data_IF_247101599673
#
_entry.id   IF_247101599673
#
_cell.length_a   1.000
_cell.length_b   1.000
_cell.length_c   1.000
_cell.angle_alpha   90.00
_cell.angle_beta   90.00
_cell.angle_gamma   90.00
#
_symmetry.space_group_name_H-M   'P 1'
#
loop_
_entity.id
_entity.type
_entity.pdbx_description
1 polymer ?
#
# COMPACT_ATOMS: atom_id res chain seq x y z
N UNK A 1 7.33 -62.62 -23.60
CA UNK A 1 7.27 -62.16 -21.91
C UNK A 1 7.50 -61.13 -21.63
N UNK A 2 6.34 -60.42 -20.95
CA UNK A 2 6.41 -59.15 -20.27
C UNK A 2 6.70 -59.64 -18.68
N UNK A 3 6.92 -58.22 -17.45
CA UNK A 3 7.26 -58.91 -16.43
C UNK A 3 8.97 -58.96 -15.58
N UNK A 4 9.17 -58.13 -15.08
CA UNK A 4 8.82 -57.42 -13.62
C UNK A 4 9.51 -55.84 -13.42
N UNK A 5 8.85 -54.33 -14.00
CA UNK A 5 9.30 -53.46 -13.16
C UNK A 5 8.35 -53.60 -11.98
N UNK A 6 9.27 -53.65 -10.88
CA UNK A 6 8.83 -53.85 -9.41
C UNK A 6 8.58 -52.31 -9.08
N UNK A 7 7.51 -52.19 -9.53
CA UNK A 7 6.37 -50.65 -8.75
C UNK A 7 6.27 -51.43 -7.27
N UNK A 8 7.62 -50.97 -6.68
CA UNK A 8 7.62 -51.48 -5.32
C UNK A 8 6.73 -49.97 -4.96
N UNK A 9 5.81 -49.82 -4.35
CA UNK A 9 5.03 -49.34 -3.38
C UNK A 9 6.15 -48.79 -2.56
N UNK A 10 6.38 -47.54 -2.04
CA UNK A 10 6.25 -46.71 -1.15
C UNK A 10 6.27 -45.49 -1.00
N UNK A 11 5.70 -44.52 -1.39
CA UNK A 11 5.28 -42.94 -0.74
C UNK A 11 5.61 -43.46 0.82
N UNK A 12 6.96 -43.67 1.69
CA UNK A 12 6.97 -43.44 2.92
C UNK A 12 6.21 -42.66 3.37
N UNK A 13 5.21 -43.00 3.94
CA UNK A 13 3.73 -42.36 4.89
C UNK A 13 5.28 -41.68 6.07
N UNK A 14 5.34 -40.49 5.91
CA UNK A 14 6.59 -39.89 6.84
C UNK A 14 5.53 -39.72 7.91
N UNK A 15 4.93 -40.29 8.39
CA UNK A 15 4.51 -40.25 9.78
C UNK A 15 5.42 -40.46 10.87
N UNK A 16 6.60 -39.51 11.06
CA UNK A 16 7.87 -39.06 11.74
C UNK A 16 6.67 -38.36 12.74
N UNK A 17 6.66 -38.52 13.92
CA UNK A 17 5.44 -37.96 15.25
C UNK A 17 5.78 -36.76 15.19
N UNK A 18 7.06 -36.39 15.19
CA UNK A 18 7.34 -34.84 15.13
C UNK A 18 7.06 -33.71 13.94
N UNK A 19 7.29 -34.78 12.85
CA UNK A 19 7.08 -34.19 11.62
C UNK A 19 5.37 -33.44 11.47
N UNK A 20 4.61 -34.76 11.68
CA UNK A 20 2.80 -34.56 12.09
C UNK A 20 3.10 -33.31 12.88
N UNK A 21 3.34 -33.70 14.38
CA UNK A 21 3.35 -32.36 15.45
C UNK A 21 3.81 -30.92 14.76
N UNK A 22 4.26 -30.91 13.81
CA UNK A 22 5.25 -29.97 13.42
C UNK A 22 3.97 -29.31 12.22
N UNK A 23 3.36 -29.85 11.33
CA UNK A 23 2.62 -29.64 10.54
C UNK A 23 1.45 -29.40 11.36
N UNK A 24 0.76 -29.53 12.43
CA UNK A 24 -0.42 -29.61 13.44
C UNK A 24 0.19 -28.15 13.54
N UNK A 25 1.22 -27.61 14.27
CA UNK A 25 1.79 -26.75 15.21
C UNK A 25 2.09 -25.56 14.13
N UNK A 26 1.58 -25.53 12.56
CA UNK A 26 2.03 -24.46 11.58
C UNK A 26 0.82 -24.45 11.14
N UNK A 27 0.06 -25.71 11.35
CA UNK A 27 -1.23 -24.99 10.43
C UNK A 27 -2.25 -24.45 11.72
N UNK A 28 -1.98 -24.33 12.63
CA UNK A 28 -2.86 -23.76 14.31
C UNK A 28 -1.90 -22.25 14.22
N UNK A 29 -0.86 -21.96 13.63
CA UNK A 29 -0.26 -20.94 13.67
C UNK A 29 -0.58 -20.28 12.46
N UNK A 30 -1.02 -20.61 11.37
CA UNK A 30 -1.83 -19.99 10.00
C UNK A 30 -3.08 -19.70 10.44
N UNK A 31 -3.68 -20.50 10.89
CA UNK A 31 -5.19 -20.46 11.16
C UNK A 31 -5.16 -19.11 12.44
N UNK A 32 -4.40 -19.04 13.51
CA UNK A 32 -3.95 -17.84 14.36
C UNK A 32 -4.07 -16.02 14.00
N UNK A 33 -2.45 -16.37 12.53
CA UNK A 33 -2.58 -15.56 11.96
C UNK A 33 -3.37 -14.86 10.94
N UNK A 34 -4.24 -15.67 10.45
CA UNK A 34 -5.13 -15.10 9.84
C UNK A 34 -6.51 -14.43 10.22
N UNK A 35 -6.87 -15.09 11.91
CA UNK A 35 -7.69 -14.45 12.81
C UNK A 35 -7.29 -13.09 13.18
N UNK A 36 -5.97 -13.14 13.36
CA UNK A 36 -5.11 -11.92 13.98
C UNK A 36 -5.10 -10.52 12.56
N UNK A 37 -4.98 -11.28 11.52
CA UNK A 37 -5.34 -10.05 10.41
C UNK A 37 -6.83 -9.50 9.93
N UNK A 38 -7.37 -10.43 10.28
CA UNK A 38 -9.09 -9.96 10.63
C UNK A 38 -9.46 -9.12 11.35
N UNK A 39 -8.83 -9.52 13.21
CA UNK A 39 -8.78 -8.85 13.60
C UNK A 39 -8.48 -7.26 13.16
N UNK A 40 -7.20 -7.08 12.98
CA UNK A 40 -6.27 -5.87 12.89
C UNK A 40 -7.22 -5.10 11.29
N UNK A 41 -7.57 -5.96 10.67
CA UNK A 41 -8.30 -4.92 9.47
C UNK A 41 -9.73 -4.38 10.24
N UNK A 42 -10.33 -5.00 11.09
CA UNK A 42 -11.19 -4.65 11.66
C UNK A 42 -10.67 -3.17 12.66
N UNK A 43 -9.96 -3.62 13.41
CA UNK A 43 -9.46 -2.60 14.14
C UNK A 43 -9.03 -0.99 13.60
N UNK A 44 -8.56 -1.27 12.20
CA UNK A 44 -7.83 -0.22 11.34
C UNK A 44 -9.41 0.80 10.82
N UNK A 45 -10.65 -0.16 10.38
CA UNK A 45 -11.56 0.21 10.05
C UNK A 45 -12.64 1.40 10.71
N UNK A 46 -12.38 0.58 11.90
CA UNK A 46 -12.98 1.17 13.23
C UNK A 46 -11.93 2.51 13.54
N UNK A 47 -10.57 2.30 13.49
CA UNK A 47 -9.60 3.53 14.01
C UNK A 47 -10.23 4.33 12.39
N UNK A 48 -10.16 4.18 11.45
CA UNK A 48 -10.85 5.50 10.56
C UNK A 48 -12.04 5.85 10.58
N UNK A 49 -13.03 5.69 11.08
CA UNK A 49 -14.29 6.03 11.29
C UNK A 49 -14.02 7.30 12.38
N UNK A 50 -13.29 6.91 13.36
CA UNK A 50 -13.17 7.63 14.34
C UNK A 50 -12.31 8.33 14.29
N UNK A 51 -11.04 8.57 13.30
CA UNK A 51 -10.59 9.50 12.94
C UNK A 51 -11.42 10.62 11.91
N UNK A 52 -12.12 10.43 11.31
CA UNK A 52 -13.05 10.58 10.21
C UNK A 52 -13.65 11.72 11.26
N UNK A 53 -14.68 11.29 12.31
CA UNK A 53 -15.88 11.89 13.22
C UNK A 53 -14.87 13.16 13.39
N UNK A 54 -13.48 12.87 14.09
CA UNK A 54 -12.74 13.76 14.70
C UNK A 54 -12.69 14.65 14.30
N UNK A 55 -11.89 14.96 12.83
CA UNK A 55 -11.60 15.39 11.70
C UNK A 55 -12.70 16.34 11.37
N UNK A 56 -14.05 16.01 11.31
CA UNK A 56 -15.18 16.52 10.73
C UNK A 56 -15.76 17.87 12.32
N UNK A 57 -15.30 17.01 13.13
CA UNK A 57 -15.53 17.93 14.78
C UNK A 57 -14.40 19.05 14.74
N UNK A 58 -13.03 18.66 14.40
CA UNK A 58 -12.48 19.84 14.40
C UNK A 58 -12.64 20.97 13.25
N UNK A 59 -13.18 20.41 12.05
CA UNK A 59 -13.46 21.40 11.16
C UNK A 59 -14.82 22.23 11.43
N UNK A 60 -15.75 21.56 11.44
CA UNK A 60 -17.06 22.24 11.99
C UNK A 60 -17.09 23.41 12.80
N UNK A 61 -15.93 23.17 14.30
CA UNK A 61 -15.66 23.91 15.39
C UNK A 61 -14.64 24.81 14.93
N UNK A 62 -14.23 24.96 13.98
CA UNK A 62 -12.63 25.61 13.45
C UNK A 62 -11.79 25.59 14.81
N UNK A 63 -11.70 23.98 15.04
CA UNK A 63 -10.52 23.90 15.86
C UNK A 63 -9.55 23.01 15.49
N UNK A 64 -8.03 24.38 15.33
CA UNK A 64 -6.92 23.72 15.01
C UNK A 64 -6.35 22.58 15.76
N UNK A 65 -6.78 22.08 16.84
CA UNK A 65 -5.78 21.45 17.65
C UNK A 65 -6.28 20.97 19.09
N UNK A 66 -6.86 20.26 19.74
CA UNK A 66 -7.69 19.51 20.48
C UNK A 66 -6.36 19.06 21.84
N UNK A 67 -6.53 19.19 22.84
CA UNK A 67 -5.75 19.28 23.89
C UNK A 67 -6.28 17.35 24.43
N UNK A 68 -5.46 16.41 24.71
CA UNK A 68 -5.81 14.92 25.76
C UNK A 68 -5.32 15.21 27.14
N UNK A 69 -5.75 14.15 27.83
CA UNK A 69 -5.58 14.22 28.99
C UNK A 69 -4.11 13.85 29.42
N UNK A 70 -3.59 13.57 29.16
CA UNK A 70 -2.05 13.13 29.37
C UNK A 70 -1.37 14.22 28.59
N UNK A 71 -1.69 15.26 28.47
CA UNK A 71 -0.61 16.89 27.77
C UNK A 71 -0.47 16.24 26.41
N UNK A 72 -0.82 15.53 25.80
CA UNK A 72 -0.71 15.44 23.95
C UNK A 72 -1.43 16.33 23.40
N UNK A 73 -1.31 16.27 22.71
CA UNK A 73 -2.08 17.61 21.18
C UNK A 73 -2.21 16.77 20.34
N UNK A 74 -3.72 16.43 19.78
CA UNK A 74 -4.23 16.04 18.14
C UNK A 74 -4.31 17.65 17.51
N UNK A 75 -2.92 17.47 16.51
CA UNK A 75 -3.33 19.04 15.68
C UNK A 75 -3.99 17.74 13.84
N UNK A 76 -5.11 18.71 13.98
CA UNK A 76 -5.11 18.80 12.44
C UNK A 76 -4.36 19.62 11.14
N UNK A 77 -3.62 18.63 10.43
CA UNK A 77 -2.42 19.33 9.87
C UNK A 77 -2.79 19.17 8.22
N UNK A 78 -2.70 19.96 7.36
CA UNK A 78 -2.70 19.50 6.01
C UNK A 78 -0.88 19.51 5.48
N UNK A 79 -1.15 18.12 4.71
CA UNK A 79 0.52 17.88 3.53
C UNK A 79 -0.14 17.98 2.29
N UNK A 80 0.95 19.26 1.41
CA UNK A 80 0.35 18.92 0.53
C UNK A 80 1.71 18.57 -0.45
N UNK A 81 1.27 17.35 -1.71
CA UNK A 81 2.16 16.42 -2.10
C UNK A 81 1.71 17.07 -3.72
N UNK A 82 2.99 17.00 -4.80
CA UNK A 82 2.99 17.10 -5.89
C UNK A 82 2.12 15.78 -6.35
N UNK A 83 1.27 15.64 -7.20
CA UNK A 83 0.45 14.28 -7.61
C UNK A 83 2.15 13.40 -8.18
N UNK A 84 1.74 12.31 -8.02
CA UNK A 84 2.62 11.14 -8.58
C UNK A 84 2.94 10.81 -10.01
N UNK A 85 4.18 10.99 -10.45
CA UNK A 85 4.37 10.24 -12.05
C UNK A 85 4.37 8.97 -11.73
N UNK A 86 3.50 8.90 -12.09
CA UNK A 86 2.56 6.54 -12.60
C UNK A 86 3.28 6.72 -14.20
N UNK A 87 3.31 5.39 -14.18
CA UNK A 87 4.22 5.07 -15.18
C UNK A 87 2.65 5.28 -16.72
N UNK A 88 1.29 5.45 -16.42
CA UNK A 88 0.38 5.78 -17.59
C UNK A 88 0.49 7.45 -17.56
N UNK A 89 0.57 8.26 -16.20
CA UNK A 89 0.45 9.93 -16.44
C UNK A 89 2.29 10.02 -17.74
N UNK A 90 3.11 9.30 -17.32
CA UNK A 90 4.39 9.36 -18.27
C UNK A 90 3.91 8.96 -19.80
N UNK A 91 3.34 7.97 -20.03
CA UNK A 91 3.16 7.63 -21.54
C UNK A 91 2.12 8.16 -21.91
N UNK A 92 1.40 8.96 -21.31
CA UNK A 92 0.22 9.67 -21.81
C UNK A 92 0.72 11.29 -22.44
N UNK A 93 1.90 11.33 -21.36
CA UNK A 93 2.42 12.90 -21.72
C UNK A 93 3.63 12.85 -22.74
N UNK A 94 4.02 11.14 -22.85
CA UNK A 94 5.13 11.38 -23.91
C UNK A 94 4.46 11.38 -25.25
N UNK A 95 2.82 10.72 -25.55
CA UNK A 95 2.70 10.75 -26.55
C UNK A 95 1.92 11.87 -26.73
N UNK A 96 1.89 13.24 -25.74
CA UNK A 96 1.28 14.32 -26.48
C UNK A 96 2.83 14.86 -26.68
N UNK A 97 4.13 14.83 -26.35
CA UNK A 97 4.54 15.48 -26.95
C UNK A 97 5.86 15.05 -28.40
N UNK A 98 5.43 13.64 -28.05
CA UNK A 98 5.92 12.74 -29.38
C UNK A 98 5.32 12.96 -30.79
N UNK A 99 5.13 14.58 -31.46
CA UNK A 99 5.03 15.16 -32.48
C UNK A 99 5.72 15.31 -33.62
N UNK A 100 6.86 15.00 -33.76
CA UNK A 100 7.94 14.84 -35.08
C UNK A 100 8.64 13.92 -35.61
N UNK A 101 8.83 13.96 -36.60
CA UNK A 101 9.75 13.05 -37.32
C UNK A 101 11.25 13.31 -37.22
N UNK A 102 11.32 13.99 -36.71
CA UNK A 102 13.28 14.30 -36.57
C UNK A 102 13.63 13.93 -35.55
N UNK A 103 14.38 13.17 -35.40
CA UNK A 103 14.52 12.41 -33.75
C UNK A 103 15.94 12.98 -33.09
N UNK A 104 16.59 13.28 -33.13
CA UNK A 104 18.08 13.93 -33.00
C UNK A 104 17.78 15.32 -31.43
N UNK A 105 17.35 16.50 -32.14
CA UNK A 105 17.01 17.87 -31.48
C UNK A 105 15.68 17.40 -30.91
N UNK A 106 14.73 17.33 -31.55
CA UNK A 106 13.45 17.40 -30.69
C UNK A 106 13.33 16.48 -29.74
N UNK A 107 14.27 15.25 -29.36
CA UNK A 107 14.11 14.14 -27.88
C UNK A 107 14.72 15.19 -26.76
N UNK A 108 15.60 16.28 -27.06
CA UNK A 108 16.11 17.30 -25.73
C UNK A 108 15.24 18.58 -25.70
N UNK A 109 14.13 18.61 -26.77
CA UNK A 109 12.90 19.61 -26.52
C UNK A 109 11.84 18.98 -25.58
N UNK A 110 11.53 17.64 -26.36
CA UNK A 110 10.53 17.22 -25.67
C UNK A 110 11.05 16.53 -23.98
N UNK A 111 12.41 16.77 -23.96
CA UNK A 111 13.17 16.40 -22.38
C UNK A 111 12.68 16.89 -21.79
N UNK A 112 13.18 17.91 -21.65
CA UNK A 112 12.90 19.84 -21.27
C UNK A 112 11.56 19.85 -20.89
N UNK A 113 10.12 19.53 -21.96
CA UNK A 113 9.20 19.50 -22.00
C UNK A 113 8.57 19.14 -20.89
N UNK A 114 9.12 17.51 -20.55
CA UNK A 114 8.66 16.28 -19.48
C UNK A 114 9.11 17.03 -18.41
N UNK A 115 9.97 17.62 -18.13
CA UNK A 115 10.94 17.29 -16.72
C UNK A 115 9.90 18.80 -16.35
N UNK A 116 9.86 19.65 -17.35
CA UNK A 116 8.96 21.05 -16.92
C UNK A 116 7.70 20.39 -16.39
N UNK A 117 6.95 19.94 -17.10
CA UNK A 117 5.47 19.47 -16.48
C UNK A 117 5.37 18.09 -15.16
N UNK A 118 6.72 17.69 -14.99
CA UNK A 118 7.09 17.18 -14.22
C UNK A 118 7.19 17.98 -12.59
N UNK A 119 8.06 19.06 -12.52
CA UNK A 119 8.27 20.76 -11.80
C UNK A 119 7.21 21.04 -11.61
N UNK A 120 6.28 21.40 -12.74
CA UNK A 120 4.73 21.73 -12.47
C UNK A 120 3.62 21.11 -12.35
N UNK A 121 3.89 19.75 -11.84
CA UNK A 121 2.45 18.77 -11.29
C UNK A 121 1.99 19.56 -10.72
N UNK A 122 0.52 19.54 -10.47
CA UNK A 122 -0.87 20.11 -9.75
C UNK A 122 -0.38 19.41 -8.37
N UNK A 123 -0.89 19.79 -7.05
CA UNK A 123 -0.65 19.88 -6.06
C UNK A 123 -1.71 19.25 -5.52
N UNK A 124 -1.78 18.34 -5.14
CA UNK A 124 -2.77 17.83 -3.66
C UNK A 124 -2.81 17.70 -2.62
N UNK A 125 -3.38 18.30 -1.81
CA UNK A 125 -3.77 18.34 0.00
C UNK A 125 -4.53 17.41 0.29
N UNK A 126 -3.79 17.06 1.47
CA UNK A 126 -4.71 16.11 2.23
C UNK A 126 -4.45 16.20 4.02
N UNK A 127 -5.52 16.06 4.38
CA UNK A 127 -5.91 16.91 5.84
C UNK A 127 -5.74 15.17 6.63
N UNK A 128 -4.59 15.18 7.86
CA UNK A 128 -4.13 14.59 8.50
C UNK A 128 -4.43 14.40 10.04
N UNK A 129 -4.77 13.91 11.13
CA UNK A 129 -4.51 13.88 12.18
C UNK A 129 -3.31 13.52 12.67
N UNK A 130 -2.69 14.49 13.38
CA UNK A 130 -1.17 14.22 14.27
C UNK A 130 -1.18 14.35 15.53
N UNK A 131 -0.62 13.36 16.65
CA UNK A 131 -0.40 13.29 17.75
C UNK A 131 1.03 13.70 18.02
N UNK A 132 1.25 14.79 18.51
CA UNK A 132 2.15 15.18 18.99
C UNK A 132 2.55 15.55 20.69
#
# INVERSE_FOLDING_TARGET
>A
MANDVSSSDTITELNDPVVVKNVERYLDFKTQIKAYQKKINELKVAQKLVENEIQNFMKHNDIPSMQLNDKSQLKLTTRESKKSVTPKWMKDELIKVSKSNNVSDDAKIMMKEIISKIDNRPTTSKELLVHK
#
